data_IF_873169502341
#
_entry.id   IF_873169502341
#
_cell.length_a   1.000
_cell.length_b   1.000
_cell.length_c   1.000
_cell.angle_alpha   90.00
_cell.angle_beta   90.00
_cell.angle_gamma   90.00
#
_symmetry.space_group_name_H-M   'P 1'
#
loop_
_entity.id
_entity.type
_entity.pdbx_description
1 polymer ?
#
# COMPACT_ATOMS: atom_id res chain seq x y z
N UNK A 1 14.86 -8.45 5.83
CA UNK A 1 14.34 -7.71 5.31
C UNK A 1 12.95 -7.79 6.11
N UNK A 2 12.03 -6.31 5.76
CA UNK A 2 10.91 -5.62 5.89
C UNK A 2 10.25 -4.73 4.92
N UNK A 3 9.15 -5.29 5.04
CA UNK A 3 8.00 -4.47 4.01
C UNK A 3 6.60 -3.44 4.71
N UNK A 4 6.09 -2.82 4.24
CA UNK A 4 4.77 -1.98 4.64
C UNK A 4 3.95 -2.65 3.48
N UNK A 5 2.62 -2.83 4.16
CA UNK A 5 1.41 -2.39 3.19
C UNK A 5 0.83 -1.50 3.60
N UNK A 6 0.33 -0.43 2.93
CA UNK A 6 -0.21 0.66 3.23
C UNK A 6 -2.14 0.18 2.10
N UNK A 7 -3.28 0.22 3.16
CA UNK A 7 -4.60 -0.10 2.87
C UNK A 7 -5.08 1.56 2.75
N UNK A 8 -5.02 1.92 1.65
CA UNK A 8 -5.16 2.58 1.33
C UNK A 8 -6.90 2.87 1.78
N UNK A 9 -7.10 4.76 2.39
CA UNK A 9 -8.13 5.54 2.25
C UNK A 9 -8.98 5.99 1.53
N UNK A 10 -10.69 5.72 1.69
CA UNK A 10 -11.63 5.89 0.36
C UNK A 10 -11.13 7.48 -0.41
N UNK A 11 -10.43 8.44 0.70
CA UNK A 11 -10.50 9.66 0.03
C UNK A 11 -9.02 9.33 -1.01
N UNK A 12 -8.53 8.67 -1.29
CA UNK A 12 -6.81 8.55 -1.71
C UNK A 12 -6.98 7.56 -3.23
N UNK A 13 -8.09 7.96 -4.17
CA UNK A 13 -7.97 7.45 -5.26
C UNK A 13 -6.85 8.04 -5.99
N UNK A 14 -6.42 8.61 -6.06
CA UNK A 14 -5.46 9.91 -6.87
C UNK A 14 -3.83 8.78 -6.35
N UNK A 15 -3.83 8.49 -5.60
CA UNK A 15 -2.23 7.41 -4.97
C UNK A 15 -2.67 6.15 -6.05
N UNK A 16 -4.11 5.76 -5.56
CA UNK A 16 -4.05 4.53 -6.51
C UNK A 16 -4.36 4.44 -8.05
N UNK A 17 -4.63 5.78 -8.19
CA UNK A 17 -4.04 5.75 -9.86
C UNK A 17 -2.86 5.77 -10.31
N UNK A 18 -2.21 6.64 -9.46
CA UNK A 18 -0.47 7.03 -9.15
C UNK A 18 0.21 5.83 -9.33
N UNK A 19 0.02 4.58 -8.73
CA UNK A 19 0.76 3.46 -8.50
C UNK A 19 0.38 2.28 -9.09
N UNK A 20 -1.01 2.62 -9.49
CA UNK A 20 -1.48 1.15 -10.53
C UNK A 20 -1.51 1.86 -11.84
N UNK A 21 -0.91 2.84 -12.51
CA UNK A 21 -0.86 2.95 -13.44
C UNK A 21 0.82 3.28 -14.66
N UNK A 22 1.09 2.40 -15.22
CA UNK A 22 2.30 2.24 -15.09
C UNK A 22 2.98 3.56 -16.47
N UNK A 23 1.88 3.93 -17.32
CA UNK A 23 2.78 5.83 -17.84
C UNK A 23 3.28 6.87 -16.71
N UNK A 24 2.75 6.29 -15.34
CA UNK A 24 2.98 7.30 -14.45
C UNK A 24 3.92 6.71 -13.01
N UNK A 25 4.59 5.61 -13.62
CA UNK A 25 5.64 5.28 -12.86
C UNK A 25 6.65 6.47 -11.91
N UNK A 26 7.34 6.85 -13.01
CA UNK A 26 8.33 7.60 -12.40
C UNK A 26 7.86 8.84 -11.87
N UNK A 27 6.46 8.80 -11.77
CA UNK A 27 5.88 9.78 -10.30
C UNK A 27 5.29 9.34 -8.85
N UNK A 28 5.77 7.64 -8.91
CA UNK A 28 4.98 7.53 -7.84
C UNK A 28 5.48 7.69 -6.53
N UNK A 29 6.86 8.16 -6.38
CA UNK A 29 7.63 8.98 -5.50
C UNK A 29 7.98 10.57 -5.63
N UNK A 30 7.83 11.01 -6.39
CA UNK A 30 8.01 11.93 -6.87
C UNK A 30 6.61 13.12 -6.12
N UNK A 31 6.54 13.02 -4.44
CA UNK A 31 4.86 13.56 -4.54
C UNK A 31 5.53 13.91 -2.78
N UNK A 32 4.58 14.31 -1.95
CA UNK A 32 4.46 14.22 -0.67
C UNK A 32 3.34 13.42 0.19
N UNK A 33 2.71 12.04 -0.31
CA UNK A 33 2.30 11.48 -0.22
C UNK A 33 2.65 10.21 1.21
N UNK A 34 4.38 10.20 0.60
CA UNK A 34 4.50 9.03 1.36
C UNK A 34 5.67 9.64 3.15
N UNK A 35 5.49 8.79 3.53
CA UNK A 35 6.23 8.79 4.98
C UNK A 35 7.19 7.87 4.92
N UNK A 36 8.12 7.38 6.17
CA UNK A 36 8.64 6.86 6.79
C UNK A 36 9.00 5.94 7.71
N UNK A 37 9.15 4.98 8.01
CA UNK A 37 9.07 4.46 9.74
C UNK A 37 10.31 3.67 9.35
N UNK A 38 11.26 3.30 10.86
CA UNK A 38 12.72 2.34 9.78
C UNK A 38 13.37 2.51 8.52
N UNK A 39 13.38 3.38 7.82
CA UNK A 39 13.63 3.71 6.53
C UNK A 39 12.62 3.28 5.44
N UNK A 40 11.47 2.70 5.71
CA UNK A 40 10.54 1.98 4.84
C UNK A 40 9.52 2.87 4.50
N UNK A 41 8.98 2.97 3.34
CA UNK A 41 7.89 3.89 2.81
C UNK A 41 6.71 3.46 3.35
N UNK A 42 5.46 4.11 3.72
CA UNK A 42 4.33 3.90 3.83
C UNK A 42 3.69 5.48 3.35
N UNK A 43 1.77 4.92 2.83
CA UNK A 43 1.32 5.91 2.34
C UNK A 43 0.75 6.79 3.46
N UNK A 44 0.69 8.03 3.66
CA UNK A 44 0.18 8.81 5.00
C UNK A 44 -1.24 8.69 5.00
N UNK A 45 -1.91 9.11 5.66
CA UNK A 45 -3.33 8.69 6.08
C UNK A 45 -4.32 7.52 5.09
N UNK A 46 -2.94 6.67 5.48
CA UNK A 46 -3.75 5.49 4.55
C UNK A 46 -5.03 5.18 6.19
N UNK A 47 -5.79 3.87 5.51
CA UNK A 47 -7.14 3.38 6.37
C UNK A 47 -5.97 2.86 7.74
N UNK A 48 -5.03 2.07 7.20
CA UNK A 48 -4.27 1.00 8.20
C UNK A 48 -3.00 1.08 7.17
N UNK A 49 -2.05 0.77 8.16
CA UNK A 49 -0.17 0.07 7.37
C UNK A 49 -0.30 -1.00 8.69
N UNK A 50 0.37 -2.15 7.88
CA UNK A 50 0.81 -2.84 8.32
C UNK A 50 2.64 -3.45 8.16
N UNK A 51 3.12 -3.44 9.15
CA UNK A 51 4.77 -3.78 8.93
C UNK A 51 4.88 -4.99 9.48
N UNK A 52 5.77 -5.45 8.31
CA UNK A 52 6.06 -6.76 8.07
C UNK A 52 7.22 -7.43 7.88
N UNK A 53 7.90 -8.52 8.77
CA UNK A 53 9.28 -9.28 8.28
C UNK A 53 9.18 -10.04 7.36
N UNK A 54 10.44 -9.98 6.17
CA UNK A 54 10.17 -11.42 4.99
C UNK A 54 10.65 -12.65 5.74
N UNK A 55 9.84 -13.58 5.29
CA UNK A 55 9.99 -14.68 5.98
C UNK A 55 10.70 -15.59 5.03
N UNK A 56 9.68 -15.74 3.99
CA UNK A 56 10.29 -16.61 3.05
C UNK A 56 9.38 -15.80 1.38
N UNK A 57 10.22 -15.70 0.52
CA UNK A 57 10.03 -15.28 -0.86
C UNK A 57 9.67 -16.60 -2.27
N UNK A 58 8.73 -16.58 -2.58
CA UNK A 58 8.57 -17.98 -3.82
C UNK A 58 8.11 -17.16 -4.88
N UNK A 59 8.52 -17.79 -5.94
CA UNK A 59 8.42 -17.52 -7.19
C UNK A 59 7.27 -18.35 -8.07
N UNK A 60 6.47 -18.13 -8.87
CA UNK A 60 5.93 -18.52 -9.11
C UNK A 60 5.57 -17.49 -11.09
N UNK A 61 5.66 -18.39 -11.96
CA UNK A 61 5.83 -17.85 -13.20
C UNK A 61 6.16 -16.27 -13.18
N UNK A 62 5.58 -15.24 -13.62
CA UNK A 62 5.74 -13.75 -13.83
C UNK A 62 5.66 -12.91 -12.09
N UNK A 63 5.22 -14.02 -11.12
CA UNK A 63 4.65 -13.57 -9.93
C UNK A 63 5.72 -13.82 -8.88
N UNK A 64 5.99 -13.04 -7.68
CA UNK A 64 6.75 -13.13 -6.53
C UNK A 64 6.17 -13.38 -5.43
N UNK A 65 5.65 -14.54 -4.49
CA UNK A 65 5.24 -14.30 -3.32
C UNK A 65 5.71 -14.04 -1.91
N UNK A 66 5.39 -13.20 -1.26
CA UNK A 66 6.49 -12.76 -0.03
C UNK A 66 5.46 -13.57 0.97
N UNK A 67 5.62 -13.90 1.71
CA UNK A 67 5.32 -14.72 2.89
C UNK A 67 6.22 -13.66 4.65
N UNK A 68 5.45 -13.37 5.26
CA UNK A 68 5.75 -12.25 5.96
C UNK A 68 5.27 -12.11 7.45
N UNK A 69 5.86 -11.88 8.28
CA UNK A 69 5.19 -11.92 9.70
C UNK A 69 4.91 -10.50 9.76
N UNK A 70 3.54 -10.16 10.59
CA UNK A 70 3.18 -8.72 11.12
C UNK A 70 3.53 -8.58 12.18
N UNK A 71 4.20 -7.55 12.50
CA UNK A 71 5.20 -7.01 13.34
C UNK A 71 4.40 -5.55 13.75
N UNK A 72 3.86 -5.16 13.57
CA UNK A 72 3.14 -3.79 13.57
C UNK A 72 2.05 -3.36 12.85
N UNK A 73 0.67 -2.83 13.36
CA UNK A 73 -0.47 -2.65 12.61
C UNK A 73 -1.01 -1.04 13.25
N UNK A 74 -1.24 0.11 11.99
CA UNK A 74 -1.01 1.10 12.25
C UNK A 74 -2.59 1.36 11.87
N UNK A 75 -3.99 1.63 12.51
CA UNK A 75 -5.37 2.29 12.01
C UNK A 75 -5.33 3.51 12.01
N UNK A 76 -6.10 3.86 10.97
CA UNK A 76 -6.80 5.06 11.48
C UNK A 76 -8.31 4.92 11.43
N UNK A 77 -9.19 4.48 12.64
CA UNK A 77 -10.18 4.52 13.06
C UNK A 77 -11.45 5.38 12.29
N UNK A 78 -10.96 6.60 12.05
CA UNK A 78 -11.70 7.37 11.51
C UNK A 78 -11.95 7.32 10.06
N UNK A 79 -11.45 6.97 9.10
CA UNK A 79 -11.66 6.44 7.58
C UNK A 79 -12.09 5.37 7.32
N UNK A 80 -12.57 5.30 6.23
CA UNK A 80 -13.25 4.59 5.33
C UNK A 80 -12.30 3.63 4.47
N UNK A 81 -11.76 1.98 4.62
CA UNK A 81 -11.17 1.43 2.84
C UNK A 81 -11.09 2.05 1.76
N UNK A 82 -10.33 1.94 0.90
CA UNK A 82 -10.49 2.53 -0.61
C UNK A 82 -10.81 0.90 -1.15
N UNK A 83 -12.26 0.71 -2.13
CA UNK A 83 -12.49 -0.60 -2.32
C UNK A 83 -12.36 -0.20 -4.13
N UNK A 84 -12.06 -1.45 -4.95
CA UNK A 84 -12.22 -1.45 -6.27
C UNK A 84 -12.61 -2.43 -6.71
N UNK A 85 -13.61 -2.38 -7.69
CA UNK A 85 -14.33 -3.40 -7.87
C UNK A 85 -15.19 -3.36 -9.51
N UNK A 86 -15.04 -4.29 -10.31
CA UNK A 86 -15.85 -4.18 -11.57
C UNK A 86 -15.29 -2.84 -12.67
N UNK A 87 -13.99 -2.50 -12.25
CA UNK A 87 -13.63 -1.79 -12.93
C UNK A 87 -13.93 -0.36 -12.89
N UNK A 88 -14.05 0.06 -11.52
CA UNK A 88 -14.26 1.25 -10.83
C UNK A 88 -14.16 1.17 -9.20
N UNK A 89 -14.29 2.42 -8.61
CA UNK A 89 -14.08 2.59 -7.27
C UNK A 89 -15.13 2.55 -6.60
N UNK A 90 -15.75 2.11 -5.81
CA UNK A 90 -16.67 1.63 -4.93
C UNK A 90 -17.02 2.41 -3.66
N UNK A 91 -18.04 2.72 -2.93
CA UNK A 91 -18.61 3.51 -1.90
C UNK A 91 -19.19 2.44 -1.22
N UNK A 92 -18.90 2.56 0.29
CA UNK A 92 -19.19 2.10 1.35
C UNK A 92 -20.24 2.16 2.42
#
# INVERSE_FOLDING_TARGET
>A
SNFNISFLSSSQTEISNLCGTDELSDKRFDNDFWDFKNNIGFIKNSQSVISCTIKEITSHGSHSVFFGDVVEVIKNSNTKPLLYGKGEYLDI
#
